data_IF_628600431048
#
_entry.id   IF_628600431048
#
_cell.length_a   1.000
_cell.length_b   1.000
_cell.length_c   1.000
_cell.angle_alpha   90.00
_cell.angle_beta   90.00
_cell.angle_gamma   90.00
#
_symmetry.space_group_name_H-M   'P 1'
#
loop_
_entity.id
_entity.type
_entity.pdbx_description
1 polymer ?
#
# COMPACT_ATOMS: atom_id res chain seq x y z
N UNK A 1 -26.13 85.00 77.30
CA UNK A 1 -26.45 84.12 76.26
C UNK A 1 -25.36 83.79 75.75
N UNK A 2 -25.74 82.29 75.84
CA UNK A 2 -23.87 81.46 75.21
C UNK A 2 -24.91 80.74 74.04
N UNK A 3 -24.59 80.87 72.60
CA UNK A 3 -24.67 79.70 71.80
C UNK A 3 -23.18 79.05 71.18
N UNK A 4 -23.37 77.83 71.50
CA UNK A 4 -22.33 76.58 71.13
C UNK A 4 -22.47 76.10 69.43
N UNK A 5 -22.03 76.73 68.93
CA UNK A 5 -21.90 75.95 67.60
C UNK A 5 -21.34 74.45 67.22
N UNK A 6 -22.23 73.63 67.00
CA UNK A 6 -21.88 72.54 66.86
C UNK A 6 -20.89 72.20 65.64
N UNK A 7 -19.80 71.91 65.81
CA UNK A 7 -19.10 71.54 64.42
C UNK A 7 -19.49 69.97 64.11
N UNK A 8 -20.42 69.35 63.41
CA UNK A 8 -20.37 68.14 62.67
C UNK A 8 -18.85 67.63 61.75
N UNK A 9 -18.22 66.87 62.32
CA UNK A 9 -17.29 65.78 61.49
C UNK A 9 -17.70 65.05 60.68
N UNK A 10 -17.79 64.73 59.49
CA UNK A 10 -18.05 63.94 58.56
C UNK A 10 -17.54 63.22 58.50
N UNK A 11 -17.68 62.02 58.55
CA UNK A 11 -17.00 60.58 58.67
C UNK A 11 -17.09 60.28 57.14
N UNK A 12 -15.89 59.42 56.32
CA UNK A 12 -15.54 59.12 55.37
C UNK A 12 -16.66 57.95 55.13
N UNK A 13 -17.62 58.21 53.60
CA UNK A 13 -18.16 57.04 53.26
C UNK A 13 -17.52 56.12 52.29
N UNK A 14 -17.18 54.43 52.53
CA UNK A 14 -16.71 53.65 51.66
C UNK A 14 -17.83 53.11 50.91
N UNK A 15 -17.60 52.76 49.14
CA UNK A 15 -18.62 52.35 48.97
C UNK A 15 -18.11 51.07 48.38
N UNK A 16 -18.39 50.13 49.06
CA UNK A 16 -18.08 48.63 48.37
C UNK A 16 -18.90 48.41 47.52
N UNK A 17 -18.26 48.29 46.05
CA UNK A 17 -19.27 47.53 45.23
C UNK A 17 -19.18 46.06 45.38
N UNK A 18 -19.85 45.26 45.92
CA UNK A 18 -19.94 43.75 45.37
C UNK A 18 -20.33 43.40 43.91
N UNK A 19 -19.31 43.15 43.41
CA UNK A 19 -19.77 42.95 42.06
C UNK A 19 -20.51 41.47 42.39
N UNK A 20 -21.41 41.32 41.21
CA UNK A 20 -22.98 40.43 41.12
C UNK A 20 -22.31 39.76 40.70
N UNK A 21 -21.10 38.33 40.87
CA UNK A 21 -20.60 37.44 40.27
C UNK A 21 -21.23 36.61 39.89
N UNK A 22 -22.46 36.67 40.06
CA UNK A 22 -23.47 35.40 39.88
C UNK A 22 -23.88 34.82 38.40
N UNK A 23 -23.74 36.37 37.47
CA UNK A 23 -23.93 36.74 36.75
C UNK A 23 -22.88 35.98 35.35
N UNK A 24 -21.89 36.49 36.41
CA UNK A 24 -20.27 35.90 35.35
C UNK A 24 -20.00 34.59 35.25
N UNK A 25 -20.52 33.67 36.41
CA UNK A 25 -20.55 32.61 36.55
C UNK A 25 -21.18 31.40 36.12
N UNK A 26 -22.57 31.85 35.88
CA UNK A 26 -23.29 31.36 35.01
C UNK A 26 -23.41 31.48 33.93
N UNK A 27 -23.01 32.65 33.11
CA UNK A 27 -22.50 32.51 31.56
C UNK A 27 -21.16 31.95 31.84
N UNK A 28 -19.88 31.81 32.40
CA UNK A 28 -19.04 30.54 32.30
C UNK A 28 -19.43 29.29 32.20
N UNK A 29 -20.20 28.84 33.16
CA UNK A 29 -21.10 27.44 33.45
C UNK A 29 -22.21 26.96 31.83
N UNK A 30 -22.32 28.23 31.26
CA UNK A 30 -23.00 27.99 30.21
C UNK A 30 -22.29 27.69 28.70
N UNK A 31 -21.25 28.31 28.51
CA UNK A 31 -20.26 28.30 28.21
C UNK A 31 -18.85 27.00 27.85
N UNK A 32 -19.26 26.82 29.34
CA UNK A 32 -18.33 25.25 29.42
C UNK A 32 -19.24 24.27 29.19
N UNK A 33 -20.68 24.50 28.76
CA UNK A 33 -21.70 23.30 28.66
C UNK A 33 -21.57 23.32 26.88
N UNK A 34 -21.33 24.13 26.21
CA UNK A 34 -21.54 24.60 25.57
C UNK A 34 -19.83 23.84 24.49
N UNK A 35 -18.89 24.15 24.88
CA UNK A 35 -17.71 23.48 24.56
C UNK A 35 -17.66 22.16 24.83
N UNK A 36 -18.43 21.49 26.17
CA UNK A 36 -18.27 20.37 26.28
C UNK A 36 -18.94 19.59 25.08
N UNK A 37 -20.59 20.12 24.78
CA UNK A 37 -21.13 19.79 23.31
C UNK A 37 -20.72 19.69 21.98
N UNK A 38 -19.63 20.67 21.97
CA UNK A 38 -18.83 20.88 20.71
C UNK A 38 -18.04 19.73 20.57
N UNK A 39 -17.00 19.37 22.10
CA UNK A 39 -16.24 18.63 22.11
C UNK A 39 -16.88 16.81 21.82
N UNK A 40 -17.79 16.67 22.04
CA UNK A 40 -18.66 15.51 22.24
C UNK A 40 -18.69 15.72 20.53
N UNK A 41 -19.11 16.86 20.35
CA UNK A 41 -19.70 16.53 18.26
C UNK A 41 -18.82 16.06 17.54
N UNK A 42 -17.59 16.77 17.99
CA UNK A 42 -16.03 16.69 17.04
C UNK A 42 -15.65 14.91 17.08
N UNK A 43 -15.39 14.37 18.90
CA UNK A 43 -15.28 13.12 18.97
C UNK A 43 -16.22 12.06 18.56
N UNK A 44 -17.67 12.93 18.67
CA UNK A 44 -18.04 11.84 17.48
C UNK A 44 -18.12 11.48 15.99
N UNK A 45 -17.81 12.53 15.73
CA UNK A 45 -17.34 12.44 14.19
C UNK A 45 -16.10 11.95 13.65
N UNK A 46 -15.25 12.08 14.81
CA UNK A 46 -14.00 11.54 14.63
C UNK A 46 -13.72 10.10 14.97
N UNK A 47 -15.00 9.77 16.01
CA UNK A 47 -15.23 7.92 15.75
C UNK A 47 -15.60 7.37 14.76
N UNK A 48 -16.54 8.04 13.81
CA UNK A 48 -17.38 7.57 12.93
C UNK A 48 -16.54 7.96 12.06
N UNK A 49 -15.61 9.03 11.77
CA UNK A 49 -14.34 8.74 10.20
C UNK A 49 -13.52 7.50 10.51
N UNK A 50 -13.21 7.85 12.11
CA UNK A 50 -12.07 6.79 11.87
C UNK A 50 -12.43 5.28 11.49
N UNK A 51 -13.78 5.04 12.09
CA UNK A 51 -14.72 3.36 11.66
C UNK A 51 -14.61 3.43 10.40
N UNK A 52 -15.07 4.45 9.46
CA UNK A 52 -15.08 4.47 8.29
C UNK A 52 -13.95 3.89 7.45
N UNK A 53 -12.73 4.64 7.73
CA UNK A 53 -11.57 4.71 7.06
C UNK A 53 -11.09 2.88 7.37
N UNK A 54 -11.17 2.95 9.16
CA UNK A 54 -10.97 1.17 9.28
C UNK A 54 -11.32 0.08 8.36
N UNK A 55 -12.98 0.29 7.99
CA UNK A 55 -13.64 -0.28 7.19
C UNK A 55 -12.60 -0.75 5.60
N UNK A 56 -12.27 0.24 5.33
CA UNK A 56 -11.54 0.36 4.19
C UNK A 56 -10.00 -0.26 4.24
N UNK A 57 -9.30 -0.20 5.29
CA UNK A 57 -7.91 -0.87 5.52
C UNK A 57 -8.29 -2.16 5.06
N UNK A 58 -8.94 -2.98 5.62
CA UNK A 58 -9.22 -4.33 5.37
C UNK A 58 -9.14 -4.93 3.97
N UNK A 59 -9.91 -4.48 2.71
CA UNK A 59 -9.94 -4.59 1.56
C UNK A 59 -8.28 -4.27 0.85
N UNK A 60 -7.58 -2.83 1.31
CA UNK A 60 -6.76 -2.48 0.91
C UNK A 60 -5.86 -3.43 1.04
N UNK A 61 -5.59 -4.00 2.53
CA UNK A 61 -4.25 -4.94 2.94
C UNK A 61 -4.29 -6.09 2.40
N UNK A 62 -5.41 -6.63 1.79
CA UNK A 62 -5.81 -7.47 1.04
C UNK A 62 -5.27 -7.00 -0.46
N UNK A 63 -5.75 -6.71 -0.90
CA UNK A 63 -5.25 -6.03 -2.29
C UNK A 63 -3.73 -6.03 -2.39
N UNK A 64 -3.11 -4.89 -1.40
CA UNK A 64 -1.31 -4.85 -1.36
C UNK A 64 -0.99 -6.04 -1.08
N UNK A 65 -1.30 -7.33 -0.16
CA UNK A 65 -0.80 -8.55 0.14
C UNK A 65 -0.99 -9.29 -1.56
N UNK A 66 -2.11 -9.52 -2.29
CA UNK A 66 -1.84 -9.95 -3.62
C UNK A 66 -1.15 -9.54 -4.75
N UNK A 67 -1.42 -8.11 -4.57
CA UNK A 67 0.01 -7.64 -5.50
C UNK A 67 1.39 -7.67 -4.99
N UNK A 68 1.57 -7.75 -3.85
CA UNK A 68 3.10 -8.43 -3.38
C UNK A 68 3.16 -9.95 -3.26
N UNK A 69 2.34 -10.66 -3.52
CA UNK A 69 2.47 -11.79 -4.12
C UNK A 69 2.93 -12.34 -5.12
N UNK A 70 2.18 -11.05 -6.25
CA UNK A 70 1.71 -11.70 -7.26
C UNK A 70 3.72 -11.11 -8.09
N UNK A 71 3.95 -9.45 -7.75
CA UNK A 71 5.71 -9.25 -7.69
C UNK A 71 6.24 -10.11 -7.23
N UNK A 72 6.68 -10.86 -6.19
CA UNK A 72 7.29 -11.46 -5.70
C UNK A 72 7.60 -12.86 -6.92
N UNK A 73 6.37 -13.75 -7.05
CA UNK A 73 6.27 -14.76 -7.81
C UNK A 73 6.84 -14.08 -8.97
N UNK A 74 6.83 -13.41 -9.69
CA UNK A 74 7.12 -12.64 -11.31
C UNK A 74 8.41 -12.90 -10.72
N UNK A 75 9.19 -11.78 -9.66
CA UNK A 75 10.86 -11.98 -9.54
C UNK A 75 11.26 -13.03 -9.35
N UNK A 76 10.93 -13.89 -8.65
CA UNK A 76 11.66 -15.33 -8.15
C UNK A 76 11.83 -15.87 -9.70
N UNK A 77 10.42 -16.12 -10.74
CA UNK A 77 10.18 -16.45 -11.96
C UNK A 77 11.47 -16.14 -12.28
N UNK A 78 11.76 -14.85 -12.85
CA UNK A 78 12.60 -13.90 -13.41
C UNK A 78 13.82 -14.68 -13.38
N UNK A 79 14.64 -14.35 -11.78
CA UNK A 79 15.78 -15.12 -11.57
C UNK A 79 16.26 -16.33 -11.64
N UNK A 80 14.96 -17.13 -11.45
CA UNK A 80 14.90 -18.76 -11.97
C UNK A 80 15.28 -19.40 -13.52
N UNK A 81 14.33 -18.14 -14.21
CA UNK A 81 14.20 -18.67 -15.61
C UNK A 81 14.92 -17.49 -16.90
N UNK A 82 15.70 -16.65 -16.28
CA UNK A 82 16.26 -15.54 -16.60
C UNK A 82 15.53 -14.61 -17.60
N UNK A 83 13.89 -14.70 -17.37
CA UNK A 83 13.25 -13.89 -18.08
C UNK A 83 13.18 -12.53 -17.33
N UNK A 84 12.69 -11.76 -18.31
CA UNK A 84 12.63 -10.52 -17.60
C UNK A 84 11.06 -10.35 -17.28
N UNK A 85 11.09 -9.25 -15.93
CA UNK A 85 10.11 -9.27 -15.32
C UNK A 85 8.73 -8.47 -16.10
N UNK A 86 8.97 -7.66 -16.86
CA UNK A 86 8.36 -7.47 -18.46
C UNK A 86 7.51 -8.51 -18.86
N UNK A 87 8.49 -9.29 -19.71
CA UNK A 87 7.77 -10.70 -20.24
C UNK A 87 7.14 -11.77 -19.24
N UNK A 88 7.26 -11.92 -18.56
CA UNK A 88 6.54 -12.77 -17.32
C UNK A 88 5.33 -11.98 -17.17
N UNK A 89 5.22 -10.56 -16.44
CA UNK A 89 3.87 -9.73 -16.88
C UNK A 89 2.80 -10.17 -17.45
N UNK A 90 4.00 -10.14 -19.25
CA UNK A 90 2.93 -10.03 -20.50
C UNK A 90 2.58 -12.06 -20.69
N UNK A 91 3.20 -12.73 -20.38
CA UNK A 91 3.09 -14.23 -20.07
C UNK A 91 1.94 -14.16 -19.07
N UNK A 92 2.09 -13.48 -17.97
CA UNK A 92 0.98 -14.19 -16.92
C UNK A 92 0.01 -13.63 -17.68
N UNK A 93 -0.29 -12.36 -17.73
CA UNK A 93 -1.38 -11.30 -18.48
C UNK A 93 -2.30 -12.62 -19.18
N UNK A 94 -1.57 -13.03 -20.27
CA UNK A 94 -1.85 -13.79 -21.65
C UNK A 94 -2.14 -15.33 -20.46
N UNK A 95 -1.63 -15.73 -19.85
CA UNK A 95 -1.49 -17.23 -19.01
C UNK A 95 -2.68 -17.38 -18.09
N UNK A 96 -3.23 -16.29 -17.92
CA UNK A 96 -4.64 -15.54 -16.95
C UNK A 96 -6.12 -15.46 -17.82
N UNK A 97 -5.99 -15.25 -19.26
CA UNK A 97 -6.87 -14.69 -20.09
C UNK A 97 -6.77 -16.18 -20.78
N UNK A 98 -6.06 -17.08 -20.87
CA UNK A 98 -6.31 -18.41 -21.43
C UNK A 98 -6.64 -19.75 -20.35
N UNK A 99 -6.51 -19.60 -19.54
CA UNK A 99 -6.78 -20.26 -18.11
C UNK A 99 -5.33 -21.07 -18.03
N UNK A 100 -3.94 -21.04 -18.50
CA UNK A 100 -2.83 -21.47 -17.86
C UNK A 100 -2.33 -21.18 -16.90
N UNK A 101 -1.73 -22.06 -15.86
CA UNK A 101 -0.71 -21.69 -15.29
C UNK A 101 0.51 -21.49 -15.07
N UNK A 102 0.34 -19.94 -14.23
CA UNK A 102 1.78 -19.47 -14.68
C UNK A 102 3.07 -20.74 -14.26
N UNK A 103 2.43 -21.57 -13.37
CA UNK A 103 3.49 -22.54 -12.28
C UNK A 103 4.01 -23.02 -14.02
N UNK A 104 3.40 -23.42 -14.71
CA UNK A 104 3.12 -24.30 -15.83
C UNK A 104 4.07 -23.82 -16.66
N UNK A 105 4.24 -22.49 -16.69
CA UNK A 105 5.15 -21.69 -18.28
C UNK A 105 6.50 -21.71 -17.23
N UNK A 106 6.69 -21.74 -16.11
CA UNK A 106 7.64 -21.43 -15.72
C UNK A 106 8.40 -22.75 -15.75
N UNK A 107 7.81 -24.23 -15.62
CA UNK A 107 8.70 -25.51 -15.39
C UNK A 107 8.80 -25.82 -17.22
N UNK A 108 8.28 -25.30 -17.75
CA UNK A 108 7.99 -25.12 -19.61
C UNK A 108 9.37 -24.48 -19.96
N UNK A 109 9.77 -23.28 -19.33
CA UNK A 109 11.04 -22.58 -19.67
C UNK A 109 11.93 -22.99 -18.86
N UNK A 110 12.50 -23.26 -17.67
CA UNK A 110 13.36 -24.06 -17.36
C UNK A 110 13.46 -25.75 -17.89
N UNK A 111 12.60 -26.07 -18.18
CA UNK A 111 12.87 -27.59 -19.16
C UNK A 111 13.43 -27.11 -20.27
N UNK A 112 13.48 -25.91 -21.14
CA UNK A 112 13.99 -25.93 -21.86
C UNK A 112 15.40 -25.07 -21.79
N UNK A 113 15.40 -24.01 -20.52
CA UNK A 113 16.98 -23.58 -19.80
C UNK A 113 17.94 -24.82 -20.18
N UNK A 114 17.11 -26.09 -18.82
CA UNK A 114 17.91 -27.04 -19.03
C UNK A 114 18.58 -27.98 -20.14
N UNK A 115 17.76 -28.42 -21.52
CA UNK A 115 17.51 -28.65 -22.39
C UNK A 115 18.56 -28.36 -23.44
N UNK A 116 18.77 -26.24 -22.96
CA UNK A 116 19.71 -25.51 -24.50
C UNK A 116 21.40 -26.32 -23.53
N UNK A 117 21.17 -25.96 -22.27
CA UNK A 117 22.10 -26.60 -21.30
C UNK A 117 23.07 -27.63 -20.89
N UNK A 118 21.68 -29.02 -21.56
CA UNK A 118 22.28 -30.28 -21.65
C UNK A 118 22.85 -30.13 -23.48
N UNK A 119 22.47 -29.80 -24.17
CA UNK A 119 22.97 -29.76 -25.65
C UNK A 119 24.56 -29.10 -25.81
N UNK A 120 25.12 -28.15 -24.88
CA UNK A 120 26.18 -27.31 -24.83
C UNK A 120 27.05 -28.48 -23.82
N UNK A 121 26.49 -29.12 -23.18
CA UNK A 121 27.37 -30.33 -22.85
C UNK A 121 27.65 -31.21 -23.32
N UNK A 122 26.84 -31.33 -24.46
CA UNK A 122 27.08 -32.47 -25.12
C UNK A 122 26.56 -33.71 -25.22
N UNK A 123 25.28 -33.62 -24.39
CA UNK A 123 24.40 -34.71 -24.34
C UNK A 123 23.84 -34.84 -25.88
N UNK A 124 24.48 -36.02 -26.44
CA UNK A 124 23.55 -36.59 -28.14
C UNK A 124 22.12 -35.90 -27.88
N UNK A 125 21.05 -37.27 -27.13
CA UNK A 125 20.05 -36.45 -27.87
C UNK A 125 19.63 -34.72 -27.87
N UNK A 126 20.20 -34.68 -27.12
CA UNK A 126 19.61 -33.16 -26.78
C UNK A 126 20.42 -31.82 -28.04
N UNK A 127 21.26 -32.58 -28.55
CA UNK A 127 22.41 -31.66 -29.26
C UNK A 127 21.55 -32.32 -30.78
N UNK A 128 21.15 -33.96 -31.16
CA UNK A 128 20.50 -33.76 -31.81
C UNK A 128 19.07 -33.71 -32.12
N UNK A 129 17.94 -33.39 -31.49
CA UNK A 129 17.09 -32.55 -31.25
C UNK A 129 17.11 -31.00 -31.61
N UNK A 130 18.06 -30.52 -31.30
CA UNK A 130 18.54 -28.87 -31.80
C UNK A 130 18.59 -28.83 -33.24
N UNK A 131 20.01 -30.00 -33.34
CA UNK A 131 20.18 -30.31 -35.04
C UNK A 131 19.26 -30.59 -36.42
N UNK A 132 18.35 -31.39 -35.66
CA UNK A 132 17.22 -31.58 -36.64
C UNK A 132 15.81 -30.25 -36.92
N UNK A 133 15.87 -29.56 -35.47
CA UNK A 133 15.36 -27.90 -36.06
C UNK A 133 16.62 -27.18 -36.53
N UNK A 134 17.35 -27.24 -36.90
CA UNK A 134 18.44 -26.80 -37.96
C UNK A 134 19.13 -25.25 -36.69
N UNK A 135 19.18 -25.64 -35.78
CA UNK A 135 19.78 -24.91 -34.75
C UNK A 135 21.21 -25.20 -34.25
N UNK A 136 22.25 -24.51 -33.92
CA UNK A 136 23.01 -24.79 -32.93
C UNK A 136 22.98 -24.59 -31.74
N UNK A 137 23.75 -25.08 -30.67
CA UNK A 137 23.63 -24.49 -29.15
C UNK A 137 24.65 -23.18 -29.02
N UNK A 138 25.31 -23.16 -29.48
CA UNK A 138 26.31 -21.95 -29.94
C UNK A 138 25.61 -20.62 -29.60
N UNK A 139 24.61 -20.38 -31.01
CA UNK A 139 24.06 -20.05 -31.19
C UNK A 139 22.64 -18.92 -30.55
N UNK A 140 22.22 -20.17 -29.78
CA UNK A 140 21.22 -20.30 -28.68
C UNK A 140 21.71 -19.57 -27.30
N UNK A 141 23.23 -19.89 -26.91
CA UNK A 141 23.82 -19.55 -25.52
C UNK A 141 23.89 -18.33 -25.62
N UNK A 142 23.96 -17.29 -26.82
CA UNK A 142 24.60 -15.82 -26.92
C UNK A 142 23.07 -14.83 -26.43
N UNK A 143 21.64 -15.73 -26.77
CA UNK A 143 20.72 -14.93 -26.68
C UNK A 143 20.07 -15.11 -25.56
N UNK A 144 19.45 -14.19 -25.25
CA UNK A 144 18.26 -13.88 -23.90
C UNK A 144 16.85 -15.49 -24.11
N UNK A 145 16.89 -15.53 -22.64
CA UNK A 145 15.60 -16.82 -22.57
C UNK A 145 14.67 -16.64 -23.57
N UNK A 146 14.29 -15.11 -23.67
CA UNK A 146 12.76 -14.67 -24.84
C UNK A 146 13.29 -15.00 -25.83
N UNK A 147 14.40 -14.31 -25.92
CA UNK A 147 15.21 -15.03 -28.23
C UNK A 147 15.24 -16.58 -28.55
N UNK A 148 15.59 -16.62 -27.11
CA UNK A 148 15.52 -18.51 -27.12
C UNK A 148 14.62 -19.30 -27.58
N UNK A 149 13.27 -18.48 -26.53
CA UNK A 149 12.03 -19.42 -27.05
C UNK A 149 11.42 -18.84 -28.16
N UNK A 150 11.68 -17.83 -28.30
CA UNK A 150 10.74 -17.34 -29.73
C UNK A 150 11.71 -17.94 -31.26
N UNK A 151 12.89 -18.00 -31.30
CA UNK A 151 13.41 -19.07 -32.12
C UNK A 151 13.29 -20.23 -32.32
N UNK A 152 12.97 -21.35 -30.98
CA UNK A 152 12.88 -22.43 -30.97
C UNK A 152 11.17 -22.73 -31.72
N UNK A 153 10.27 -21.84 -31.05
CA UNK A 153 9.04 -21.76 -31.23
C UNK A 153 8.90 -21.33 -33.11
N UNK A 154 9.52 -20.93 -33.61
CA UNK A 154 9.25 -20.27 -34.78
C UNK A 154 10.29 -21.52 -35.90
N UNK A 155 10.75 -22.72 -34.76
CA UNK A 155 11.53 -23.58 -35.69
C UNK A 155 10.30 -25.16 -35.54
N UNK A 156 9.53 -24.55 -34.16
CA UNK A 156 8.75 -26.17 -34.07
C UNK A 156 7.61 -26.01 -35.31
N UNK A 157 7.19 -24.89 -35.09
CA UNK A 157 5.69 -24.31 -35.45
C UNK A 157 5.88 -23.74 -36.97
#
# INVERSE_FOLDING_TARGET
MQSSGIAIRAGRAFVELFADDSKLVRGLKHAQAKLKAFGQSVRDLGLRLARLGAALLVPMLGAAKAFSSMGDQVAKMSKRTGLSVETLSELRFVATQTGTEFESLEMAFRKMQRSIYDAGRGLSGARDALADLGLRVEALETLSPERQFKLLADRIG
#
